data_IF_812730656269
#
_entry.id   IF_812730656269
#
_cell.length_a   1.000
_cell.length_b   1.000
_cell.length_c   1.000
_cell.angle_alpha   90.00
_cell.angle_beta   90.00
_cell.angle_gamma   90.00
#
_symmetry.space_group_name_H-M   'P 1'
#
loop_
_entity.id
_entity.type
_entity.pdbx_description
1 polymer ?
#
# COMPACT_ATOMS: atom_id res chain seq x y z
N UNK A 1 -3.11 -56.44 -10.52
CA UNK A 1 -2.97 -55.99 -11.34
C UNK A 1 -2.50 -57.01 -12.56
N UNK A 2 -2.75 -56.74 -13.84
CA UNK A 2 -2.59 -57.67 -14.49
C UNK A 2 -1.71 -57.01 -15.60
N UNK A 3 -0.99 -57.24 -16.93
CA UNK A 3 -0.76 -56.45 -17.91
C UNK A 3 -1.70 -55.82 -18.91
N UNK A 4 -2.87 -56.29 -18.73
CA UNK A 4 -4.08 -55.40 -19.83
C UNK A 4 -4.51 -53.97 -19.38
N UNK A 5 -3.87 -54.44 -17.61
CA UNK A 5 -4.43 -53.50 -16.70
C UNK A 5 -3.55 -52.24 -16.98
N UNK A 6 -2.37 -52.43 -16.96
CA UNK A 6 -0.91 -51.77 -17.12
C UNK A 6 -1.05 -50.67 -18.62
N UNK A 7 -2.18 -51.99 -19.91
CA UNK A 7 -1.46 -51.24 -20.97
C UNK A 7 -2.63 -50.21 -21.11
N UNK A 8 -3.97 -50.60 -21.02
CA UNK A 8 -5.16 -49.59 -20.34
C UNK A 8 -4.73 -47.97 -19.73
N UNK A 9 -3.90 -48.36 -18.59
CA UNK A 9 -3.56 -47.07 -17.73
C UNK A 9 -2.70 -46.14 -18.52
N UNK A 10 -1.71 -47.11 -19.71
CA UNK A 10 -0.87 -46.28 -20.53
C UNK A 10 -1.87 -45.58 -21.61
N UNK A 11 -2.64 -46.34 -22.18
CA UNK A 11 -3.13 -45.66 -23.33
C UNK A 11 -4.27 -44.44 -22.80
N UNK A 12 -4.68 -44.06 -21.28
CA UNK A 12 -5.47 -43.52 -21.03
C UNK A 12 -4.57 -42.05 -20.82
N UNK A 13 -3.02 -42.80 -20.46
CA UNK A 13 -2.19 -41.14 -20.17
C UNK A 13 -1.33 -40.56 -21.85
N UNK A 14 -2.11 -41.22 -22.79
CA UNK A 14 -1.69 -40.82 -24.26
C UNK A 14 -0.44 -41.20 -24.49
N UNK A 15 0.36 -42.98 -24.34
CA UNK A 15 0.75 -43.99 -24.77
C UNK A 15 1.07 -44.59 -26.03
N UNK A 16 1.40 -43.11 -27.10
CA UNK A 16 1.07 -43.63 -28.07
C UNK A 16 2.29 -44.08 -28.99
N UNK A 17 2.89 -45.60 -28.59
CA UNK A 17 3.65 -46.34 -28.85
C UNK A 17 3.67 -46.53 -30.30
N UNK A 18 4.82 -46.52 -31.16
CA UNK A 18 4.26 -46.94 -32.99
C UNK A 18 4.36 -48.63 -33.03
N UNK A 19 4.08 -49.14 -31.68
CA UNK A 19 3.30 -50.58 -32.04
C UNK A 19 2.77 -50.59 -30.40
N UNK A 20 1.24 -51.31 -30.86
CA UNK A 20 0.46 -51.43 -29.91
C UNK A 20 1.02 -52.16 -28.90
N UNK A 21 0.64 -51.78 -27.80
CA UNK A 21 1.45 -52.66 -26.35
C UNK A 21 0.89 -54.02 -26.35
N UNK A 22 1.15 -55.41 -26.49
CA UNK A 22 0.42 -56.04 -26.48
C UNK A 22 0.00 -56.73 -24.58
N UNK A 23 -0.72 -57.12 -24.31
CA UNK A 23 -1.34 -56.93 -23.23
C UNK A 23 -0.96 -58.46 -22.60
N UNK A 24 -0.60 -59.36 -23.55
CA UNK A 24 -0.10 -60.87 -22.98
C UNK A 24 1.29 -60.63 -23.13
N UNK A 25 2.05 -60.17 -23.91
CA UNK A 25 3.83 -59.95 -24.23
C UNK A 25 3.63 -59.30 -22.42
N UNK A 26 2.81 -58.46 -22.03
CA UNK A 26 3.11 -57.48 -20.36
C UNK A 26 2.54 -58.57 -19.16
N UNK A 27 2.22 -59.65 -19.59
CA UNK A 27 1.30 -60.66 -18.09
C UNK A 27 2.67 -61.14 -17.53
N UNK A 28 3.40 -61.68 -18.55
CA UNK A 28 4.86 -62.56 -17.62
C UNK A 28 5.19 -61.75 -16.18
N UNK A 29 5.85 -60.69 -16.17
CA UNK A 29 6.05 -59.70 -15.05
C UNK A 29 4.72 -59.89 -14.16
N UNK A 30 3.70 -59.89 -13.66
CA UNK A 30 2.93 -60.40 -12.99
C UNK A 30 2.65 -61.57 -12.48
N UNK A 31 3.21 -63.01 -12.82
CA UNK A 31 3.07 -64.22 -12.67
C UNK A 31 3.75 -64.28 -11.29
N UNK A 32 5.14 -63.47 -11.35
CA UNK A 32 6.30 -63.41 -10.58
C UNK A 32 5.43 -62.74 -8.74
N UNK A 33 5.20 -63.30 -7.92
CA UNK A 33 5.06 -63.02 -6.48
C UNK A 33 5.48 -62.07 -6.04
N UNK A 34 6.82 -61.97 -6.21
CA UNK A 34 8.01 -61.22 -5.68
C UNK A 34 7.86 -59.31 -6.61
N UNK A 35 7.65 -59.92 -7.74
CA UNK A 35 7.56 -58.49 -8.57
C UNK A 35 6.33 -57.87 -7.99
N UNK A 36 5.00 -58.44 -7.49
CA UNK A 36 3.68 -58.05 -7.64
C UNK A 36 3.45 -56.45 -6.94
N UNK A 37 4.15 -56.46 -5.58
CA UNK A 37 3.92 -55.54 -5.11
C UNK A 37 4.71 -53.97 -5.30
N UNK A 38 5.93 -54.67 -6.30
CA UNK A 38 6.65 -53.30 -7.24
C UNK A 38 5.68 -52.74 -8.25
N UNK A 39 5.07 -53.82 -9.24
CA UNK A 39 4.23 -53.79 -10.03
C UNK A 39 3.17 -53.04 -10.03
N UNK A 40 2.35 -53.81 -8.71
CA UNK A 40 1.50 -52.62 -8.05
C UNK A 40 1.31 -51.34 -7.45
N UNK A 41 2.77 -51.15 -7.10
CA UNK A 41 2.87 -49.45 -7.28
C UNK A 41 3.18 -48.68 -8.16
N UNK A 42 4.00 -49.10 -9.08
CA UNK A 42 4.19 -48.56 -10.30
C UNK A 42 2.73 -48.40 -11.54
N UNK A 43 1.56 -49.18 -11.26
CA UNK A 43 0.49 -49.06 -11.71
C UNK A 43 -0.20 -47.97 -11.00
N UNK A 44 -0.20 -47.61 -9.85
CA UNK A 44 -0.84 -46.81 -9.00
C UNK A 44 -0.03 -45.39 -9.18
N UNK A 45 1.18 -45.16 -9.68
CA UNK A 45 1.62 -43.96 -9.58
C UNK A 45 1.15 -43.36 -11.48
N UNK A 46 1.07 -44.05 -12.41
CA UNK A 46 0.80 -44.41 -13.72
C UNK A 46 -0.77 -43.57 -13.20
N UNK A 47 -0.79 -41.83 -13.23
CA UNK A 47 -2.13 -41.89 -13.05
C UNK A 47 -2.43 -40.37 -14.28
N UNK A 48 -3.16 -39.91 -14.28
CA UNK A 48 -3.20 -38.65 -15.08
C UNK A 48 -2.82 -37.30 -14.64
N UNK A 49 -2.90 -37.57 -13.14
CA UNK A 49 -2.23 -36.18 -12.39
C UNK A 49 -0.92 -36.10 -12.73
N UNK A 50 0.18 -37.08 -12.83
CA UNK A 50 0.87 -37.39 -12.64
C UNK A 50 1.88 -37.08 -13.75
N UNK A 51 1.24 -36.79 -14.89
CA UNK A 51 1.42 -37.04 -16.42
C UNK A 51 1.15 -35.18 -16.47
N UNK A 52 2.36 -34.24 -17.57
CA UNK A 52 2.43 -32.84 -17.63
C UNK A 52 0.84 -32.95 -19.15
N UNK A 53 -0.48 -32.23 -18.40
CA UNK A 53 -1.30 -32.32 -19.30
C UNK A 53 -1.40 -31.16 -20.60
N UNK A 54 -1.49 -31.56 -21.75
CA UNK A 54 -1.21 -30.59 -22.53
C UNK A 54 -1.56 -28.63 -22.22
N UNK A 55 -2.74 -28.30 -21.96
CA UNK A 55 -2.45 -27.11 -21.00
C UNK A 55 -1.32 -26.56 -20.05
N UNK A 56 -0.61 -27.61 -19.81
CA UNK A 56 0.83 -27.36 -18.79
C UNK A 56 1.83 -26.75 -20.08
N UNK A 57 1.63 -28.09 -21.01
CA UNK A 57 2.82 -27.60 -22.35
C UNK A 57 2.31 -26.54 -23.08
N UNK A 58 1.25 -26.06 -23.36
CA UNK A 58 0.96 -24.67 -23.93
C UNK A 58 1.17 -23.59 -23.00
N UNK A 59 1.20 -23.95 -21.83
CA UNK A 59 1.82 -22.28 -20.73
C UNK A 59 3.10 -22.27 -20.78
N UNK A 60 3.82 -23.40 -20.91
CA UNK A 60 5.54 -23.78 -20.62
C UNK A 60 5.82 -22.79 -22.08
N UNK A 61 5.47 -23.37 -23.22
CA UNK A 61 5.82 -22.82 -24.49
C UNK A 61 5.70 -21.62 -24.77
N UNK A 62 4.72 -20.93 -23.87
CA UNK A 62 4.01 -19.39 -23.66
C UNK A 62 5.15 -18.68 -23.43
N UNK A 63 5.36 -19.48 -22.41
CA UNK A 63 6.68 -18.63 -21.10
C UNK A 63 7.85 -18.45 -22.24
N UNK A 64 8.14 -19.71 -22.59
CA UNK A 64 9.67 -19.80 -23.74
C UNK A 64 9.26 -18.51 -24.81
N UNK A 65 7.92 -18.59 -25.09
CA UNK A 65 8.29 -17.17 -26.62
C UNK A 65 7.90 -16.24 -25.98
N UNK A 66 7.50 -15.51 -24.79
CA UNK A 66 7.37 -14.42 -24.29
C UNK A 66 8.21 -14.23 -23.66
N UNK A 67 9.88 -14.72 -23.49
CA UNK A 67 11.08 -14.59 -23.25
C UNK A 67 10.96 -14.76 -21.48
N UNK A 68 10.05 -15.00 -20.56
CA UNK A 68 9.56 -14.82 -19.51
C UNK A 68 9.92 -16.18 -18.48
N UNK A 69 10.62 -17.25 -19.31
CA UNK A 69 11.09 -18.30 -18.19
C UNK A 69 12.25 -18.07 -17.58
N UNK A 70 12.24 -18.49 -16.25
CA UNK A 70 13.64 -18.33 -15.46
C UNK A 70 13.79 -19.56 -15.19
N UNK A 71 15.21 -19.62 -15.03
CA UNK A 71 15.97 -20.79 -14.85
C UNK A 71 17.21 -20.53 -14.25
N UNK A 72 17.71 -21.46 -13.43
CA UNK A 72 18.95 -21.41 -12.75
C UNK A 72 18.99 -20.38 -11.63
N UNK A 73 19.84 -19.62 -11.64
CA UNK A 73 19.93 -18.44 -10.76
C UNK A 73 18.85 -17.54 -11.25
N UNK A 74 18.50 -17.12 -12.28
CA UNK A 74 17.55 -16.35 -12.20
C UNK A 74 16.33 -16.28 -11.49
N UNK A 75 16.12 -18.13 -11.26
CA UNK A 75 14.79 -18.66 -10.43
C UNK A 75 15.25 -18.28 -9.01
N UNK A 76 16.08 -18.67 -8.65
CA UNK A 76 16.99 -18.82 -7.41
C UNK A 76 17.00 -17.37 -6.81
N UNK A 77 17.03 -16.43 -7.28
CA UNK A 77 17.23 -14.97 -7.57
C UNK A 77 15.75 -14.33 -7.25
N UNK A 78 14.79 -14.71 -8.05
CA UNK A 78 13.41 -14.48 -7.84
C UNK A 78 12.77 -15.41 -6.65
N UNK A 79 12.97 -16.41 -6.39
CA UNK A 79 12.78 -17.04 -5.45
C UNK A 79 13.53 -16.08 -3.70
N UNK A 80 14.66 -16.05 -3.80
CA UNK A 80 15.07 -15.60 -2.69
C UNK A 80 14.50 -13.50 -2.76
N UNK A 81 14.53 -12.98 -3.60
CA UNK A 81 13.14 -11.71 -3.31
C UNK A 81 11.99 -11.55 -3.08
N UNK A 82 11.81 -13.24 -2.98
CA UNK A 82 10.14 -13.31 -2.31
C UNK A 82 10.83 -13.27 -0.74
N UNK A 83 10.28 -12.10 0.12
CA UNK A 83 10.37 -12.12 1.47
C UNK A 83 9.53 -12.61 2.38
N UNK A 84 8.98 -13.93 2.04
CA UNK A 84 8.11 -14.27 2.12
C UNK A 84 8.67 -16.19 2.77
N UNK A 85 9.41 -16.16 1.64
CA UNK A 85 10.31 -17.80 1.22
C UNK A 85 11.30 -17.66 1.84
N UNK A 86 12.37 -16.57 1.80
CA UNK A 86 13.80 -16.36 2.12
C UNK A 86 14.06 -17.02 3.59
N UNK A 87 14.81 -18.31 3.42
CA UNK A 87 14.99 -18.93 4.51
C UNK A 87 16.18 -18.23 5.43
N UNK A 88 16.54 -17.36 4.87
CA UNK A 88 17.08 -16.46 6.24
C UNK A 88 16.79 -15.64 7.16
N UNK A 89 14.96 -16.08 7.00
CA UNK A 89 14.14 -15.54 8.18
C UNK A 89 13.45 -16.59 8.92
N UNK A 90 13.89 -16.61 10.27
CA UNK A 90 12.74 -17.38 11.11
C UNK A 90 11.49 -17.06 10.64
N UNK A 91 10.40 -17.64 10.40
CA UNK A 91 8.97 -17.28 10.38
C UNK A 91 8.47 -16.49 12.05
N UNK A 92 9.62 -16.64 12.74
CA UNK A 92 8.85 -15.99 14.07
C UNK A 92 9.58 -14.51 13.73
N UNK A 93 10.52 -14.08 13.31
CA UNK A 93 10.94 -12.41 13.38
C UNK A 93 10.07 -11.91 12.51
N UNK A 94 9.17 -12.44 11.08
CA UNK A 94 7.98 -12.04 10.78
C UNK A 94 6.69 -12.03 11.00
N UNK A 95 6.30 -12.53 12.42
CA UNK A 95 5.70 -11.91 13.05
C UNK A 95 5.75 -10.88 13.94
N UNK A 96 7.13 -11.45 15.09
CA UNK A 96 6.99 -10.50 16.21
C UNK A 96 7.96 -9.26 15.55
N UNK A 97 8.30 -8.88 14.31
CA UNK A 97 8.70 -7.63 13.41
C UNK A 97 7.50 -6.81 13.29
N UNK A 98 6.28 -7.25 13.25
CA UNK A 98 5.40 -6.89 12.68
C UNK A 98 4.61 -6.06 14.43
N UNK A 99 4.70 -6.53 15.52
CA UNK A 99 4.34 -6.48 16.45
C UNK A 99 5.26 -5.34 17.14
N UNK A 100 6.64 -5.51 17.07
CA UNK A 100 7.44 -4.22 17.09
C UNK A 100 7.04 -3.15 16.60
N UNK A 101 7.17 -2.94 15.25
CA UNK A 101 6.68 -1.77 14.38
C UNK A 101 4.98 -1.54 14.72
N UNK A 102 4.27 -2.73 15.32
CA UNK A 102 3.04 -1.80 16.15
C UNK A 102 3.10 -1.03 16.99
N UNK A 103 4.06 -1.15 18.17
CA UNK A 103 4.59 -0.49 19.14
C UNK A 103 5.37 1.01 18.75
N UNK A 104 6.18 1.03 18.02
CA UNK A 104 6.73 2.31 17.74
C UNK A 104 6.04 2.76 16.79
N UNK A 105 4.13 2.46 15.71
CA UNK A 105 3.28 3.19 15.48
C UNK A 105 2.78 3.95 16.72
N UNK A 106 2.83 3.01 17.54
CA UNK A 106 1.72 3.66 18.77
C UNK A 106 2.36 4.67 19.80
N UNK A 107 3.97 4.44 20.05
CA UNK A 107 4.69 5.33 20.46
C UNK A 107 4.69 7.27 20.00
N UNK A 108 4.86 6.76 18.79
CA UNK A 108 5.04 7.91 17.63
C UNK A 108 3.68 8.56 17.43
N UNK A 109 2.69 7.73 17.49
CA UNK A 109 0.88 8.14 17.68
C UNK A 109 0.49 9.08 18.75
N UNK A 110 1.10 8.69 19.79
CA UNK A 110 1.17 9.24 21.09
C UNK A 110 1.77 10.52 21.62
N UNK A 111 3.11 10.73 20.87
CA UNK A 111 4.02 11.88 20.64
C UNK A 111 3.28 12.76 19.84
N UNK A 112 3.19 12.83 18.52
CA UNK A 112 2.31 13.32 17.57
C UNK A 112 0.61 14.07 17.75
N UNK A 113 -0.05 13.16 19.14
CA UNK A 113 -0.70 13.62 19.47
C UNK A 113 -0.37 14.39 20.55
N UNK A 114 0.64 14.51 21.58
CA UNK A 114 1.23 15.54 22.45
C UNK A 114 1.45 16.78 21.63
N UNK A 115 2.31 16.74 20.09
CA UNK A 115 2.70 17.81 19.86
C UNK A 115 1.68 18.59 18.89
N UNK A 116 0.37 17.76 18.86
CA UNK A 116 -0.73 18.54 18.13
C UNK A 116 -1.26 19.51 19.21
N UNK A 117 -1.38 18.97 20.74
CA UNK A 117 -2.33 19.54 21.65
C UNK A 117 -1.23 20.96 22.07
N UNK A 118 0.25 20.73 22.15
CA UNK A 118 1.01 22.15 22.42
C UNK A 118 1.14 23.00 21.37
N UNK A 119 1.12 22.48 20.13
CA UNK A 119 0.72 23.56 18.92
C UNK A 119 -0.87 23.69 18.59
N UNK A 120 -2.20 23.53 19.40
CA UNK A 120 -2.96 23.93 19.84
C UNK A 120 -3.19 25.10 20.67
N UNK A 121 -2.46 24.98 21.67
CA UNK A 121 -2.03 26.13 22.94
C UNK A 121 -1.08 27.11 22.12
N UNK A 122 -0.50 27.17 21.41
CA UNK A 122 -0.08 27.69 21.08
C UNK A 122 -0.75 28.84 19.98
N UNK A 123 -1.48 28.37 19.72
CA UNK A 123 -2.80 28.67 18.14
C UNK A 123 -3.75 29.70 19.01
N UNK A 124 -4.00 28.82 19.96
CA UNK A 124 -5.07 29.41 21.11
C UNK A 124 -4.26 31.26 21.68
N UNK A 125 -3.09 31.21 22.20
CA UNK A 125 -2.23 32.10 22.59
C UNK A 125 -2.06 33.52 21.48
N UNK A 126 -1.47 32.80 20.31
CA UNK A 126 -1.58 33.97 19.29
C UNK A 126 -2.47 34.75 18.86
N UNK A 127 -3.57 33.69 18.96
CA UNK A 127 -4.98 33.94 18.55
C UNK A 127 -5.04 35.36 19.16
N UNK A 128 -4.84 35.23 20.93
CA UNK A 128 -5.65 36.17 21.68
C UNK A 128 -4.71 37.41 21.17
N UNK A 129 -3.41 36.95 21.42
CA UNK A 129 -2.33 38.50 20.83
C UNK A 129 -3.25 39.19 20.03
N UNK A 130 -3.29 38.80 18.74
CA UNK A 130 -3.86 39.12 17.38
C UNK A 130 -4.90 39.88 17.98
N UNK A 131 -6.39 39.18 18.61
CA UNK A 131 -7.18 40.15 19.05
C UNK A 131 -7.16 41.15 19.97
N UNK A 132 -5.79 41.45 20.79
CA UNK A 132 -5.43 42.26 21.75
C UNK A 132 -5.25 43.33 20.60
N UNK A 133 -3.89 42.95 19.52
CA UNK A 133 -3.86 44.15 19.07
C UNK A 133 -4.89 44.46 17.85
N UNK A 134 -5.33 43.85 17.21
CA UNK A 134 -6.65 44.28 16.53
C UNK A 134 -7.40 45.10 17.26
N UNK A 135 -7.85 44.82 18.80
CA UNK A 135 -8.26 45.63 19.62
C UNK A 135 -7.74 47.26 20.07
N UNK A 136 -6.83 47.58 19.53
CA UNK A 136 -5.67 48.32 20.06
C UNK A 136 -5.51 49.77 18.93
N UNK A 137 -5.34 48.15 17.74
CA UNK A 137 -5.34 49.51 16.06
C UNK A 137 -6.88 49.94 16.06
N UNK A 138 -8.20 49.34 16.81
CA UNK A 138 -9.31 49.60 16.19
C UNK A 138 -9.80 51.08 17.27
N UNK A 139 -8.86 51.07 18.61
CA UNK A 139 -9.01 52.09 19.46
C UNK A 139 -8.44 53.33 19.32
N UNK A 140 -7.24 53.33 18.29
CA UNK A 140 -6.33 54.37 17.73
C UNK A 140 -7.24 55.14 16.21
N UNK A 141 -7.66 53.80 15.24
CA UNK A 141 -8.17 54.21 14.22
C UNK A 141 -9.29 55.63 14.57
N UNK A 142 -10.21 54.88 15.54
CA UNK A 142 -11.80 55.45 16.59
C UNK A 142 -10.96 57.10 16.96
N UNK A 143 -10.23 56.79 18.00
CA UNK A 143 -9.53 58.28 18.57
C UNK A 143 -8.71 59.00 17.59
N UNK A 144 -8.36 58.44 16.30
CA UNK A 144 -8.01 59.23 15.24
C UNK A 144 -9.10 59.99 14.46
N UNK A 145 -9.86 59.24 14.69
CA UNK A 145 -11.30 60.14 13.79
C UNK A 145 -12.16 60.48 14.50
N UNK A 146 -12.28 60.76 15.97
CA UNK A 146 -13.15 61.70 17.17
C UNK A 146 -12.00 63.15 16.64
N UNK A 147 -10.67 63.30 16.74
CA UNK A 147 -9.91 64.26 17.06
C UNK A 147 -10.09 65.05 15.79
N UNK A 148 -10.28 64.28 14.94
CA UNK A 148 -10.13 64.90 13.35
C UNK A 148 -11.89 65.50 13.00
N UNK A 149 -12.52 64.95 13.34
CA UNK A 149 -14.27 65.81 13.73
C UNK A 149 -14.11 66.68 14.93
N UNK A 150 -13.50 66.81 15.82
CA UNK A 150 -13.58 67.63 17.17
C UNK A 150 -12.51 69.06 16.60
N UNK A 151 -11.72 68.71 15.76
CA UNK A 151 -10.77 69.84 15.03
C UNK A 151 -11.34 70.33 14.21
N UNK A 152 -12.25 69.26 13.14
CA UNK A 152 -12.81 69.84 12.23
C UNK A 152 -14.27 71.13 12.95
N UNK A 153 -14.37 70.58 13.73
CA UNK A 153 -15.67 71.23 14.17
C UNK A 153 -15.42 72.67 14.73
N UNK A 154 -14.22 72.31 15.58
CA UNK A 154 -13.76 73.79 16.27
C UNK A 154 -12.73 74.56 15.24
N UNK A 155 -12.59 74.15 13.95
CA UNK A 155 -12.17 75.03 12.63
C UNK A 155 -13.33 76.22 11.77
N UNK A 156 -14.46 75.10 12.06
CA UNK A 156 -16.04 75.89 11.52
C UNK A 156 -15.87 76.83 12.60
N UNK A 157 -16.12 76.68 14.17
CA UNK A 157 -16.37 77.61 15.15
C UNK A 157 -15.28 79.38 14.77
N UNK A 158 -14.56 78.62 14.42
CA UNK A 158 -12.88 79.76 14.13
C UNK A 158 -13.54 80.34 13.01
N UNK A 159 -14.20 79.78 11.34
CA UNK A 159 -14.34 80.70 10.74
C UNK A 159 -15.37 81.42 11.10
N UNK A 160 -16.63 81.33 11.32
CA UNK A 160 -17.68 81.71 11.46
C UNK A 160 -17.21 82.79 12.18
N UNK A 161 -16.74 82.82 13.54
CA UNK A 161 -16.09 83.91 14.15
C UNK A 161 -15.44 84.75 13.78
N UNK A 162 -14.35 84.62 12.64
CA UNK A 162 -13.59 85.52 11.87
C UNK A 162 -14.91 86.46 11.24
N UNK A 163 -15.62 85.55 10.41
CA UNK A 163 -16.67 86.41 9.65
C UNK A 163 -17.85 87.24 10.74
N UNK A 164 -18.16 86.75 11.57
CA UNK A 164 -18.89 87.62 12.39
C UNK A 164 -17.31 89.35 12.84
N UNK A 165 -16.44 88.61 13.09
CA UNK A 165 -15.15 89.72 13.65
C UNK A 165 -15.11 90.76 12.45
N UNK A 166 -15.06 90.25 10.87
CA UNK A 166 -14.57 90.90 9.81
C UNK A 166 -15.95 91.60 9.26
N UNK A 167 -17.41 91.04 9.56
CA UNK A 167 -18.40 91.95 9.15
C UNK A 167 -18.77 93.45 10.13
N UNK A 168 -18.32 92.83 11.34
CA UNK A 168 -18.21 94.23 12.81
C UNK A 168 -17.26 95.06 12.55
N UNK A 169 -16.04 94.88 11.83
CA UNK A 169 -15.01 95.65 11.37
C UNK A 169 -15.61 96.50 9.92
N UNK A 170 -16.89 96.36 9.32
CA UNK A 170 -16.52 96.97 8.09
C UNK A 170 -17.87 97.76 8.12
N UNK A 171 -18.91 97.92 9.60
CA UNK A 171 -19.49 98.52 10.16
C UNK A 171 -19.33 99.92 10.59
N UNK A 172 -17.77 100.02 11.10
CA UNK A 172 -17.08 101.08 11.86
C UNK A 172 -16.68 102.56 10.42
#
# INVERSE_FOLDING_TARGET
MSGAALCAALTELGFDGEDPLDADALEWPFQYEEARPLLAWICSCLRPSNVLSPSHLAQYEQLVEEGRLLEGEDLDSAFDSISAFSSKKDNQEAVFGSEETILDIREAKLAYRAEVFELQKQLVRQQAQFDLLAGQASTLIQGRRSRVSAMSAVSGELISLDEILSSRNLEV
#
